data_IF_609735658944
#
_entry.id   IF_609735658944
#
_cell.length_a   1.000
_cell.length_b   1.000
_cell.length_c   1.000
_cell.angle_alpha   90.00
_cell.angle_beta   90.00
_cell.angle_gamma   90.00
#
_symmetry.space_group_name_H-M   'P 1'
#
loop_
_entity.id
_entity.type
_entity.pdbx_description
1 polymer ?
#
# COMPACT_ATOMS: atom_id res chain seq x y z
N UNK A 1 -63.39 -24.01 -79.96
CA UNK A 1 -63.32 -24.47 -79.38
C UNK A 1 -62.59 -24.60 -77.63
N UNK A 2 -63.37 -24.32 -76.68
CA UNK A 2 -62.83 -24.62 -75.46
C UNK A 2 -63.24 -25.83 -74.85
N UNK A 3 -62.00 -26.56 -74.95
CA UNK A 3 -61.77 -28.05 -74.24
C UNK A 3 -61.83 -27.43 -72.91
N UNK A 4 -62.85 -27.76 -72.04
CA UNK A 4 -63.35 -28.33 -70.88
C UNK A 4 -62.56 -29.07 -70.13
N UNK A 5 -61.41 -29.19 -69.40
CA UNK A 5 -60.87 -30.38 -68.95
C UNK A 5 -61.38 -30.81 -67.71
N UNK A 6 -62.41 -31.93 -67.92
CA UNK A 6 -63.38 -32.30 -66.47
C UNK A 6 -62.12 -32.67 -64.93
N UNK A 7 -62.95 -31.81 -64.33
CA UNK A 7 -62.06 -32.40 -62.78
C UNK A 7 -61.75 -34.12 -62.54
N UNK A 8 -61.10 -34.23 -62.51
CA UNK A 8 -60.56 -35.78 -62.02
C UNK A 8 -60.90 -35.81 -60.47
N UNK A 9 -61.96 -36.74 -59.88
CA UNK A 9 -62.31 -37.20 -58.85
C UNK A 9 -60.97 -37.44 -58.26
N UNK A 10 -60.86 -36.67 -56.87
CA UNK A 10 -59.48 -37.43 -56.11
C UNK A 10 -60.09 -38.43 -55.61
N UNK A 11 -59.26 -39.67 -55.82
CA UNK A 11 -59.11 -41.27 -54.76
C UNK A 11 -58.70 -40.95 -53.30
N UNK A 12 -59.25 -41.67 -52.64
CA UNK A 12 -59.27 -41.49 -50.72
C UNK A 12 -57.64 -41.55 -50.79
N UNK A 13 -56.89 -42.33 -51.61
CA UNK A 13 -55.62 -42.13 -50.89
C UNK A 13 -54.73 -40.72 -51.93
N UNK A 14 -55.32 -40.01 -52.59
CA UNK A 14 -54.82 -38.88 -53.08
C UNK A 14 -55.10 -37.92 -51.81
N UNK A 15 -56.29 -37.97 -51.28
CA UNK A 15 -57.32 -36.68 -49.95
C UNK A 15 -55.85 -37.40 -48.59
N UNK A 16 -55.45 -38.55 -48.42
CA UNK A 16 -54.60 -38.67 -47.06
C UNK A 16 -53.52 -38.76 -47.99
N UNK A 17 -52.68 -38.83 -48.67
CA UNK A 17 -51.87 -38.51 -48.98
C UNK A 17 -51.13 -36.77 -49.08
N UNK A 18 -52.66 -35.89 -49.31
CA UNK A 18 -52.39 -34.39 -48.66
C UNK A 18 -52.74 -33.91 -47.83
N UNK A 19 -53.48 -34.87 -46.66
CA UNK A 19 -53.71 -34.15 -45.04
C UNK A 19 -52.22 -34.56 -44.99
N UNK A 20 -51.16 -35.73 -44.99
CA UNK A 20 -49.82 -36.08 -44.90
C UNK A 20 -49.10 -35.03 -45.02
N UNK A 21 -49.25 -34.48 -46.30
CA UNK A 21 -47.84 -32.95 -46.47
C UNK A 21 -48.12 -32.33 -45.93
N UNK A 22 -49.47 -31.96 -45.04
CA UNK A 22 -50.38 -30.96 -44.87
C UNK A 22 -49.65 -31.04 -43.18
N UNK A 23 -49.64 -31.75 -42.84
CA UNK A 23 -49.75 -32.23 -41.33
C UNK A 23 -48.10 -32.20 -40.62
N UNK A 24 -47.06 -32.73 -42.03
CA UNK A 24 -45.41 -32.89 -42.56
C UNK A 24 -45.04 -31.11 -42.33
N UNK A 25 -45.66 -30.61 -43.09
CA UNK A 25 -45.69 -29.18 -43.57
C UNK A 25 -45.85 -28.51 -41.89
N UNK A 26 -47.17 -28.30 -41.50
CA UNK A 26 -47.38 -27.62 -40.57
C UNK A 26 -46.08 -28.60 -39.13
N UNK A 27 -45.55 -29.52 -39.11
CA UNK A 27 -44.69 -29.81 -38.40
C UNK A 27 -43.26 -29.48 -38.11
N UNK A 28 -42.90 -29.49 -39.31
CA UNK A 28 -41.89 -28.23 -39.76
C UNK A 28 -41.61 -27.15 -39.61
N UNK A 29 -43.26 -26.40 -39.45
CA UNK A 29 -43.22 -25.08 -39.48
C UNK A 29 -42.53 -24.50 -37.97
N UNK A 30 -43.81 -25.86 -37.27
CA UNK A 30 -43.64 -25.55 -35.73
C UNK A 30 -42.34 -26.05 -35.05
N UNK A 31 -41.35 -26.80 -35.85
CA UNK A 31 -39.94 -27.22 -35.19
C UNK A 31 -39.54 -26.06 -35.90
N UNK A 32 -39.14 -25.22 -36.60
CA UNK A 32 -38.57 -24.11 -36.88
C UNK A 32 -38.82 -23.00 -36.11
N UNK A 33 -39.66 -22.53 -36.03
CA UNK A 33 -40.51 -21.43 -34.94
C UNK A 33 -39.75 -21.81 -33.33
N UNK A 34 -39.72 -23.41 -32.95
CA UNK A 34 -38.82 -24.19 -32.11
C UNK A 34 -37.83 -23.56 -31.57
N UNK A 35 -37.00 -23.96 -33.20
CA UNK A 35 -35.63 -23.33 -33.09
C UNK A 35 -35.81 -21.93 -32.85
N UNK A 36 -36.40 -21.26 -33.47
CA UNK A 36 -36.12 -19.82 -33.37
C UNK A 36 -36.18 -19.07 -32.10
N UNK A 37 -37.28 -19.69 -31.55
CA UNK A 37 -37.42 -19.31 -29.85
C UNK A 37 -36.05 -19.56 -29.21
N UNK A 38 -36.22 -20.91 -29.50
CA UNK A 38 -34.48 -21.50 -28.18
C UNK A 38 -33.71 -20.62 -28.87
N UNK A 39 -33.07 -20.11 -29.88
CA UNK A 39 -31.83 -19.23 -30.58
C UNK A 39 -32.42 -18.49 -29.68
N UNK A 40 -33.33 -17.06 -29.97
CA UNK A 40 -33.72 -16.00 -29.35
C UNK A 40 -33.60 -16.15 -27.96
N UNK A 41 -34.20 -17.50 -26.80
CA UNK A 41 -33.34 -17.08 -25.39
C UNK A 41 -31.91 -17.49 -25.09
N UNK A 42 -31.28 -18.08 -26.07
CA UNK A 42 -29.81 -18.61 -25.51
C UNK A 42 -29.23 -17.13 -25.98
N UNK A 43 -29.31 -16.54 -26.78
CA UNK A 43 -29.04 -14.86 -26.93
C UNK A 43 -29.29 -14.00 -25.57
N UNK A 44 -30.45 -13.62 -25.52
CA UNK A 44 -30.75 -13.45 -24.72
C UNK A 44 -30.09 -13.57 -23.20
N UNK A 45 -30.21 -15.06 -23.10
CA UNK A 45 -29.38 -15.19 -21.84
C UNK A 45 -28.00 -15.15 -21.72
N UNK A 46 -27.28 -15.31 -22.84
CA UNK A 46 -26.23 -14.84 -22.92
C UNK A 46 -25.68 -13.05 -22.53
N UNK A 47 -26.82 -12.68 -23.93
CA UNK A 47 -26.26 -11.15 -23.32
C UNK A 47 -26.78 -10.35 -21.62
N UNK A 48 -27.28 -11.47 -21.02
CA UNK A 48 -27.90 -10.92 -19.49
C UNK A 48 -26.13 -11.19 -18.66
N UNK A 49 -25.72 -12.92 -18.96
CA UNK A 49 -24.42 -13.14 -18.72
C UNK A 49 -23.37 -11.98 -18.83
N UNK A 50 -23.20 -11.61 -20.02
CA UNK A 50 -22.20 -10.72 -20.51
C UNK A 50 -21.99 -9.15 -19.70
N UNK A 51 -23.25 -9.23 -19.78
CA UNK A 51 -23.54 -7.31 -18.69
C UNK A 51 -23.43 -7.48 -17.36
N UNK A 52 -23.85 -8.82 -17.11
CA UNK A 52 -23.57 -9.34 -15.28
C UNK A 52 -22.09 -9.68 -14.61
N UNK A 53 -21.41 -10.26 -16.00
CA UNK A 53 -19.97 -9.86 -16.43
C UNK A 53 -19.57 -8.77 -15.94
N UNK A 54 -19.73 -7.93 -16.71
CA UNK A 54 -19.03 -6.47 -16.87
C UNK A 54 -19.36 -5.38 -15.42
N UNK A 55 -20.76 -5.70 -15.15
CA UNK A 55 -20.80 -4.51 -13.57
C UNK A 55 -19.99 -5.88 -12.79
N UNK A 56 -19.87 -6.76 -12.84
CA UNK A 56 -19.04 -7.52 -11.47
C UNK A 56 -17.54 -6.69 -11.68
N UNK A 57 -16.97 -7.14 -12.55
CA UNK A 57 -15.73 -6.73 -13.38
C UNK A 57 -15.77 -4.81 -12.60
N UNK A 58 -16.38 -3.97 -13.34
CA UNK A 58 -16.42 -2.93 -12.66
C UNK A 58 -16.69 -2.66 -11.49
N UNK A 59 -17.43 -3.34 -10.46
CA UNK A 59 -17.30 -3.42 -9.01
C UNK A 59 -15.98 -3.84 -8.31
N UNK A 60 -15.28 -5.04 -9.03
CA UNK A 60 -14.26 -5.50 -8.19
C UNK A 60 -13.17 -4.43 -8.53
N UNK A 61 -13.31 -3.55 -9.99
CA UNK A 61 -11.96 -2.91 -9.99
C UNK A 61 -12.37 -1.54 -9.55
N UNK A 62 -13.24 -1.14 -9.00
CA UNK A 62 -13.47 0.30 -8.33
C UNK A 62 -13.07 -0.12 -6.96
N UNK A 63 -13.49 -1.56 -6.07
CA UNK A 63 -13.07 -2.03 -5.06
C UNK A 63 -11.62 -1.94 -4.64
N UNK A 64 -11.06 -2.39 -5.92
CA UNK A 64 -10.00 -2.84 -5.95
C UNK A 64 -9.03 -1.09 -6.14
N UNK A 65 -9.70 -0.30 -6.24
CA UNK A 65 -9.07 0.87 -6.62
C UNK A 65 -8.94 2.15 -5.27
N UNK A 66 -10.32 1.59 -4.17
CA UNK A 66 -10.35 2.06 -3.14
C UNK A 66 -9.27 1.82 -1.67
N UNK A 67 -9.64 0.16 -2.25
CA UNK A 67 -8.17 -0.50 -1.43
C UNK A 67 -6.65 0.08 -1.42
N UNK A 68 -6.32 0.47 -3.15
CA UNK A 68 -5.30 1.17 -2.99
C UNK A 68 -5.13 2.38 -3.03
N UNK A 69 -6.09 3.18 -2.63
CA UNK A 69 -6.03 4.72 -2.04
C UNK A 69 -5.61 4.41 -0.92
N UNK A 70 -6.23 3.62 -0.11
CA UNK A 70 -6.35 3.51 1.22
C UNK A 70 -4.89 3.19 1.50
N UNK A 71 -4.41 2.17 1.33
CA UNK A 71 -3.37 1.71 1.49
C UNK A 71 -1.91 2.59 1.31
N UNK A 72 -2.37 3.41 0.54
CA UNK A 72 -1.65 4.21 0.20
C UNK A 72 -1.65 6.24 1.53
N UNK A 73 -2.73 6.06 1.79
CA UNK A 73 -2.65 7.00 2.55
C UNK A 73 -2.55 6.30 3.84
N UNK A 74 -2.26 4.78 4.23
CA UNK A 74 -1.71 4.67 5.53
C UNK A 74 -0.45 4.44 5.11
N UNK A 75 0.63 3.96 4.14
CA UNK A 75 1.79 4.26 3.91
C UNK A 75 2.74 5.55 4.49
N UNK A 76 1.58 6.84 3.73
CA UNK A 76 2.19 8.22 3.66
C UNK A 76 2.35 8.65 5.39
N UNK A 77 0.88 8.23 6.17
CA UNK A 77 0.86 8.43 7.64
C UNK A 77 1.92 7.70 8.46
N UNK A 78 2.24 6.69 7.56
CA UNK A 78 3.08 5.98 8.53
C UNK A 78 4.82 6.46 8.70
N UNK A 79 5.15 6.41 6.91
CA UNK A 79 6.14 7.39 6.90
C UNK A 79 5.99 9.11 7.82
N UNK A 80 5.59 9.71 7.39
CA UNK A 80 5.31 10.84 8.71
C UNK A 80 5.59 10.33 9.79
N UNK A 81 5.08 9.47 10.43
CA UNK A 81 5.08 8.96 11.90
C UNK A 81 6.99 9.14 12.26
N UNK A 82 7.12 7.49 11.25
CA UNK A 82 8.21 7.20 10.80
C UNK A 82 9.46 8.88 11.52
N UNK A 83 9.23 9.31 10.02
CA UNK A 83 10.46 10.82 9.92
C UNK A 83 10.15 11.65 11.44
N UNK A 84 8.99 11.55 11.84
CA UNK A 84 8.93 12.61 13.18
C UNK A 84 9.60 12.27 14.62
N UNK A 85 9.24 10.49 14.62
CA UNK A 85 10.00 9.99 15.78
C UNK A 85 11.68 10.10 15.42
N UNK A 86 12.33 9.65 14.29
CA UNK A 86 13.68 9.97 14.14
C UNK A 86 13.80 11.27 14.08
N UNK A 87 13.35 12.21 14.11
CA UNK A 87 13.70 13.47 14.21
C UNK A 87 13.84 13.77 15.69
N UNK A 88 12.96 13.64 16.27
CA UNK A 88 12.83 13.22 17.83
C UNK A 88 14.06 13.13 18.27
N UNK A 89 14.50 11.29 17.99
CA UNK A 89 15.44 10.51 18.78
C UNK A 89 16.85 11.82 18.19
N UNK A 90 17.17 11.89 17.20
CA UNK A 90 17.95 12.39 16.38
C UNK A 90 18.22 14.21 17.36
N UNK A 91 17.55 14.98 17.46
CA UNK A 91 17.52 16.04 18.58
C UNK A 91 17.76 15.94 20.01
N UNK A 92 16.68 14.81 20.40
CA UNK A 92 17.23 14.38 21.86
C UNK A 92 19.11 14.00 22.00
N UNK A 93 19.25 13.02 21.13
CA UNK A 93 21.10 12.46 20.61
C UNK A 93 21.70 13.95 20.58
N UNK A 94 21.29 14.59 19.58
CA UNK A 94 21.97 15.52 20.02
C UNK A 94 22.45 16.87 21.01
N UNK A 95 21.20 16.94 21.95
CA UNK A 95 20.95 17.34 23.25
C UNK A 95 22.02 16.98 24.08
N UNK A 96 21.74 15.65 24.19
CA UNK A 96 22.73 14.76 25.41
C UNK A 96 23.93 14.78 25.13
N UNK A 97 24.56 14.99 23.67
CA UNK A 97 26.00 14.91 22.93
C UNK A 97 26.30 16.42 23.29
N UNK A 98 25.62 17.19 23.30
CA UNK A 98 26.26 18.67 23.70
C UNK A 98 26.14 19.15 24.73
N UNK A 99 25.33 18.46 25.62
CA UNK A 99 25.20 18.60 27.55
C UNK A 99 26.63 17.71 27.83
N UNK A 100 26.74 16.96 27.39
CA UNK A 100 28.03 15.82 27.69
C UNK A 100 29.66 16.29 27.67
N UNK A 101 29.09 17.15 26.41
CA UNK A 101 30.49 17.99 25.85
C UNK A 101 30.38 19.10 26.60
N UNK A 102 29.01 19.67 27.14
CA UNK A 102 29.85 21.08 28.11
C UNK A 102 30.30 20.36 29.42
N UNK A 103 29.94 19.67 29.87
CA UNK A 103 30.29 19.28 31.12
C UNK A 103 31.75 18.68 30.96
N UNK A 104 31.91 18.00 30.42
CA UNK A 104 33.49 17.65 30.05
C UNK A 104 34.46 19.03 29.85
N UNK A 105 34.16 19.82 28.87
CA UNK A 105 34.64 21.24 28.74
C UNK A 105 34.78 21.49 30.11
N UNK A 106 34.00 21.82 31.26
CA UNK A 106 33.84 22.54 32.03
C UNK A 106 35.00 21.84 32.74
N UNK A 107 34.94 20.51 33.30
CA UNK A 107 36.24 20.09 33.58
C UNK A 107 37.33 19.70 33.27
N UNK A 108 37.35 19.97 31.82
CA UNK A 108 38.89 20.30 31.47
C UNK A 108 39.39 21.59 31.44
N UNK A 109 38.52 22.75 31.64
CA UNK A 109 38.84 24.12 31.79
C UNK A 109 39.23 24.07 33.34
N UNK A 110 38.88 23.35 34.35
CA UNK A 110 39.09 23.24 35.42
C UNK A 110 40.38 22.38 35.47
N UNK A 111 40.53 21.73 34.71
CA UNK A 111 42.12 21.27 34.90
C UNK A 111 43.37 21.72 34.96
N UNK A 112 42.78 22.44 33.41
CA UNK A 112 43.80 23.49 32.83
C UNK A 112 44.26 24.83 33.93
N UNK A 113 43.02 24.78 34.34
CA UNK A 113 43.37 26.03 35.72
C UNK A 113 43.87 25.77 37.13
N UNK A 114 43.82 24.57 37.33
CA UNK A 114 44.72 23.76 38.68
C UNK A 114 46.11 23.67 38.17
N UNK A 115 46.43 23.21 36.77
CA UNK A 115 48.20 22.78 35.83
C UNK A 115 48.69 24.30 36.15
N UNK A 116 47.83 25.43 35.48
CA UNK A 116 48.28 26.82 35.94
C UNK A 116 48.93 27.27 37.31
N UNK A 117 48.32 27.01 38.93
CA UNK A 117 48.16 27.20 39.79
C UNK A 117 49.46 26.37 40.21
N UNK A 118 49.61 24.97 39.86
CA UNK A 118 50.69 24.38 40.09
C UNK A 118 52.20 24.82 39.54
N UNK A 119 52.20 25.59 38.42
CA UNK A 119 52.96 26.01 37.54
C UNK A 119 53.66 27.36 38.53
N UNK A 120 52.69 28.21 38.79
CA UNK A 120 52.82 29.43 40.04
C UNK A 120 53.46 28.32 41.13
N UNK A 121 53.20 27.87 42.13
CA UNK A 121 53.68 27.02 43.29
C UNK A 121 54.46 26.81 42.77
N UNK A 122 55.03 25.88 41.40
CA UNK A 122 55.97 25.54 41.40
C UNK A 122 57.43 27.17 41.29
N UNK A 123 57.19 27.64 40.84
CA UNK A 123 58.01 29.14 40.88
C UNK A 123 58.09 29.75 42.00
N UNK A 124 57.44 29.46 43.05
CA UNK A 124 57.19 30.09 44.18
C UNK A 124 58.31 29.31 45.37
N UNK A 125 58.34 28.26 44.79
CA UNK A 125 59.27 27.30 45.53
C UNK A 125 60.78 27.39 44.87
N UNK A 126 60.66 27.55 43.96
CA UNK A 126 62.19 27.55 42.85
C UNK A 126 62.81 29.07 43.76
N UNK A 127 62.19 30.19 43.91
CA UNK A 127 62.17 31.43 44.50
C UNK A 127 62.41 31.75 46.18
N UNK A 128 62.35 30.26 46.45
CA UNK A 128 62.59 30.27 48.13
C UNK A 128 61.56 30.67 48.81
N UNK A 129 60.30 31.26 48.54
CA UNK A 129 59.20 32.45 48.98
C UNK A 129 58.32 31.40 50.08
N UNK A 130 58.38 29.55 49.19
CA UNK A 130 57.69 28.74 50.01
C UNK A 130 59.06 27.53 50.47
N UNK A 131 58.63 26.71 51.56
CA UNK A 131 59.36 25.47 51.59
C UNK A 131 58.76 24.34 51.23
N UNK A 132 59.58 23.33 51.08
CA UNK A 132 59.43 22.16 50.50
C UNK A 132 58.34 21.50 50.95
N UNK A 133 58.19 21.54 52.08
CA UNK A 133 56.65 20.86 53.08
C UNK A 133 55.61 21.39 52.78
N UNK A 134 55.32 22.79 52.48
CA UNK A 134 54.08 23.86 52.06
C UNK A 134 53.84 23.56 50.91
N UNK A 135 54.90 23.15 49.65
CA UNK A 135 54.89 23.12 48.48
C UNK A 135 53.80 21.51 48.38
N UNK A 136 54.22 20.46 48.55
CA UNK A 136 53.99 19.35 48.80
C UNK A 136 52.60 19.00 49.68
N UNK A 137 52.57 20.31 50.71
CA UNK A 137 50.96 19.91 51.40
C UNK A 137 49.76 20.70 49.98
N UNK A 138 50.01 21.80 49.81
CA UNK A 138 49.25 22.89 48.32
C UNK A 138 49.26 21.81 47.48
N UNK A 139 50.13 20.92 46.96
CA UNK A 139 49.52 20.29 45.76
C UNK A 139 49.06 19.12 46.31
N UNK A 140 49.13 18.23 47.07
CA UNK A 140 48.72 17.22 47.07
C UNK A 140 46.69 18.05 47.45
N UNK A 141 46.57 19.12 48.16
CA UNK A 141 45.46 19.29 48.75
C UNK A 141 44.70 19.87 46.56
N UNK A 142 45.64 20.55 45.62
CA UNK A 142 44.70 21.04 44.45
C UNK A 142 45.03 19.58 43.99
N UNK A 143 45.40 18.46 44.09
CA UNK A 143 45.52 17.36 43.30
C UNK A 143 43.68 16.74 43.84
N UNK A 144 43.43 16.67 44.96
CA UNK A 144 42.12 16.18 45.90
C UNK A 144 40.92 16.18 44.86
N UNK A 145 41.34 17.63 44.06
CA UNK A 145 40.44 18.32 43.40
C UNK A 145 39.95 17.91 41.78
N UNK A 146 40.73 17.07 41.46
CA UNK A 146 40.97 16.78 40.09
C UNK A 146 40.15 15.02 40.00
#
# INVERSE_FOLDING_TARGET
MVKHKKPIKQGYISKFLKKADEVIGMSIKNADKAFQEGIKKADEALDVGIDLGIISTKQARKEAQRYRKVAQIQVKQLQKQAEKEANRLKNESRKKIKEKIATVKIKTSSRKETLLVLEKLGLLRKTGVITEKEFQKKKKELLKGI
#
